data_IF_587685687833
#
_entry.id   IF_587685687833
#
_cell.length_a   1.000
_cell.length_b   1.000
_cell.length_c   1.000
_cell.angle_alpha   90.00
_cell.angle_beta   90.00
_cell.angle_gamma   90.00
#
_symmetry.space_group_name_H-M   'P 1'
#
loop_
_entity.id
_entity.type
_entity.pdbx_description
1 polymer ?
#
# COMPACT_ATOMS: atom_id res chain seq x y z
N UNK A 1 -16.23 -3.71 -6.92
CA UNK A 1 -15.73 -4.29 -5.44
C UNK A 1 -14.82 -3.37 -4.98
N UNK A 2 -15.30 -2.34 -3.63
CA UNK A 2 -14.23 -1.27 -3.37
C UNK A 2 -14.00 -1.19 -2.26
N UNK A 3 -14.67 -2.27 -0.99
CA UNK A 3 -14.06 -1.61 0.63
C UNK A 3 -14.62 -3.01 0.61
N UNK A 4 -13.34 -3.64 2.04
CA UNK A 4 -13.53 -5.09 2.62
C UNK A 4 -13.57 -4.23 4.20
N UNK A 5 -14.62 -4.36 5.39
CA UNK A 5 -14.31 -4.34 6.49
C UNK A 5 -14.11 -5.73 7.16
N UNK A 6 -12.64 -5.46 8.27
CA UNK A 6 -12.08 -6.08 8.79
C UNK A 6 -13.36 -7.24 9.62
N UNK A 7 -13.41 -8.51 9.36
CA UNK A 7 -14.01 -9.75 9.96
C UNK A 7 -13.11 -10.83 10.59
N UNK A 8 -13.97 -11.83 11.49
CA UNK A 8 -13.31 -12.87 12.08
C UNK A 8 -12.72 -13.94 10.51
N UNK A 9 -11.77 -13.97 10.47
CA UNK A 9 -11.16 -15.10 9.36
C UNK A 9 -10.92 -14.46 8.18
N UNK A 10 -10.86 -12.52 7.68
CA UNK A 10 -10.55 -12.19 7.02
C UNK A 10 -11.57 -10.59 6.17
N UNK A 11 -11.15 -9.77 5.96
CA UNK A 11 -11.88 -8.56 5.35
C UNK A 11 -12.65 -9.41 4.03
N UNK A 12 -14.56 -8.60 4.63
CA UNK A 12 -15.44 -9.16 3.90
C UNK A 12 -16.37 -7.94 3.11
N UNK A 13 -16.51 -8.05 2.02
CA UNK A 13 -17.19 -6.68 1.36
C UNK A 13 -18.23 -6.16 2.10
N UNK A 14 -18.29 -5.03 1.85
CA UNK A 14 -19.64 -4.03 2.78
C UNK A 14 -20.46 -4.48 2.11
N UNK A 15 -21.50 -4.83 2.35
CA UNK A 15 -23.11 -5.21 2.06
C UNK A 15 -23.57 -3.78 1.59
N UNK A 16 -24.36 -3.82 0.39
CA UNK A 16 -25.03 -2.57 -0.31
C UNK A 16 -25.83 -1.81 0.61
N UNK A 17 -26.50 -1.98 1.67
CA UNK A 17 -27.40 -1.22 2.21
C UNK A 17 -26.11 0.27 3.19
N UNK A 18 -25.13 -0.87 3.67
CA UNK A 18 -24.10 0.19 4.37
C UNK A 18 -23.39 0.94 3.69
N UNK A 19 -22.86 0.36 2.41
CA UNK A 19 -22.79 1.39 1.47
C UNK A 19 -23.74 1.90 1.19
N UNK A 20 -24.75 2.27 0.71
CA UNK A 20 -25.29 2.88 0.11
C UNK A 20 -26.04 4.20 1.41
N UNK A 21 -26.02 3.46 2.73
CA UNK A 21 -26.05 4.15 3.56
C UNK A 21 -24.47 5.27 3.85
N UNK A 22 -23.76 5.00 3.80
CA UNK A 22 -22.24 6.16 3.99
C UNK A 22 -22.44 6.95 2.82
N UNK A 23 -22.70 6.55 1.36
CA UNK A 23 -22.40 7.35 0.16
C UNK A 23 -23.59 8.80 0.28
N UNK A 24 -24.75 8.04 0.86
CA UNK A 24 -26.17 9.45 1.54
C UNK A 24 -25.27 10.15 2.12
N UNK A 25 -24.10 9.53 3.48
CA UNK A 25 -24.07 10.48 4.38
C UNK A 25 -22.77 11.35 4.12
N UNK A 26 -21.72 10.83 3.69
CA UNK A 26 -20.58 11.72 2.86
C UNK A 26 -21.29 12.66 1.58
N UNK A 27 -22.51 12.32 0.83
CA UNK A 27 -22.73 13.36 0.28
C UNK A 27 -23.93 14.06 0.59
N UNK A 28 -24.43 14.13 2.06
CA UNK A 28 -25.00 15.36 2.53
C UNK A 28 -23.97 16.22 3.53
N UNK A 29 -22.57 15.97 3.60
CA UNK A 29 -21.89 16.27 4.11
C UNK A 29 -20.47 17.09 3.28
N UNK A 30 -20.55 16.55 2.53
CA UNK A 30 -20.37 17.87 0.83
C UNK A 30 -21.22 18.80 0.47
N UNK A 31 -22.25 18.63 1.23
CA UNK A 31 -22.92 20.21 1.08
C UNK A 31 -23.13 20.51 -0.52
N UNK A 32 -23.38 19.72 -1.30
CA UNK A 32 -23.55 20.19 -3.07
C UNK A 32 -22.14 20.84 -3.36
N UNK A 33 -21.01 20.53 -2.68
CA UNK A 33 -19.78 21.33 -3.42
C UNK A 33 -19.32 20.19 -4.56
N UNK A 34 -18.28 20.71 -5.30
CA UNK A 34 -17.96 20.25 -6.48
C UNK A 34 -16.86 19.38 -5.77
N UNK A 35 -17.12 17.89 -6.31
CA UNK A 35 -16.60 16.25 -5.57
C UNK A 35 -16.70 15.42 -7.14
N UNK A 36 -14.99 15.21 -6.88
CA UNK A 36 -15.04 13.99 -7.92
C UNK A 36 -15.77 12.42 -7.53
N UNK A 37 -15.68 11.62 -8.41
CA UNK A 37 -16.47 10.47 -7.82
C UNK A 37 -15.37 9.66 -6.92
N UNK A 38 -13.75 9.84 -7.25
CA UNK A 38 -13.05 9.50 -6.64
C UNK A 38 -12.35 9.87 -5.17
N UNK A 39 -12.76 11.52 -4.84
CA UNK A 39 -12.05 11.79 -3.58
C UNK A 39 -14.05 11.24 -3.12
N UNK A 40 -15.36 11.38 -3.38
CA UNK A 40 -16.65 11.07 -2.63
C UNK A 40 -16.43 9.58 -2.26
N UNK A 41 -15.45 8.53 -3.03
CA UNK A 41 -15.41 7.09 -2.76
C UNK A 41 -14.30 7.31 -1.56
N UNK A 42 -13.32 8.01 -1.05
CA UNK A 42 -12.25 7.90 -0.75
C UNK A 42 -12.80 8.78 1.02
N UNK A 43 -13.85 9.19 0.85
CA UNK A 43 -14.36 9.86 2.14
C UNK A 43 -15.28 8.54 2.79
N UNK A 44 -16.21 7.92 1.81
CA UNK A 44 -16.91 6.71 1.88
C UNK A 44 -16.12 5.98 2.92
N UNK A 45 -14.92 5.48 2.20
CA UNK A 45 -14.03 4.41 2.70
C UNK A 45 -13.49 5.15 4.14
N UNK A 46 -13.02 6.23 4.30
CA UNK A 46 -12.29 6.91 5.96
C UNK A 46 -14.31 6.46 6.65
N UNK A 47 -14.71 7.12 6.03
CA UNK A 47 -16.70 6.92 7.39
C UNK A 47 -16.53 4.78 7.45
N UNK A 48 -16.34 4.50 6.53
CA UNK A 48 -16.23 2.87 6.52
C UNK A 48 -15.55 2.41 7.84
N UNK A 49 -14.46 2.90 7.42
CA UNK A 49 -13.09 1.99 8.23
C UNK A 49 -13.23 2.85 9.68
N UNK A 50 -13.64 4.33 10.03
CA UNK A 50 -13.80 4.61 11.21
C UNK A 50 -15.11 4.29 11.88
N UNK A 51 -16.06 3.66 11.44
CA UNK A 51 -17.18 3.18 12.25
C UNK A 51 -16.62 1.67 12.32
N UNK A 52 -16.03 1.06 11.42
CA UNK A 52 -15.70 -0.09 11.30
C UNK A 52 -14.17 -0.75 12.13
N UNK A 53 -14.32 -0.23 13.86
CA UNK A 53 -12.96 -0.44 13.96
C UNK A 53 -12.03 -2.52 13.37
N UNK A 54 -11.11 -1.67 13.52
CA UNK A 54 -9.96 -2.68 12.97
C UNK A 54 -8.11 -2.70 13.16
N UNK A 55 -7.82 -3.20 13.40
CA UNK A 55 -6.67 -2.97 14.05
C UNK A 55 -5.37 -2.54 13.13
N UNK A 56 -5.65 -3.12 11.84
CA UNK A 56 -5.05 -1.76 10.90
C UNK A 56 -6.06 -1.00 9.67
N UNK A 57 -5.87 -0.19 8.67
CA UNK A 57 -6.85 -0.03 7.64
C UNK A 57 -5.40 0.00 6.52
N UNK A 58 -5.90 -0.80 5.10
CA UNK A 58 -5.04 -0.63 3.90
C UNK A 58 -5.99 0.31 2.74
N UNK A 59 -5.02 1.42 2.95
CA UNK A 59 -5.46 2.37 1.60
C UNK A 59 -4.38 2.22 0.55
N UNK A 60 -5.23 1.82 -0.73
CA UNK A 60 -4.56 2.03 -2.27
C UNK A 60 -5.09 3.12 -2.73
N UNK A 61 -3.33 3.81 -3.11
CA UNK A 61 -3.61 4.83 -3.77
C UNK A 61 -4.32 4.77 -5.10
N UNK A 62 -5.28 5.71 -5.46
CA UNK A 62 -5.89 5.72 -6.15
C UNK A 62 -5.02 5.78 -8.11
N UNK A 63 -4.58 7.18 -7.56
CA UNK A 63 -3.43 7.49 -9.01
C UNK A 63 -2.41 8.11 -8.36
N UNK A 64 -0.83 8.22 -9.11
CA UNK A 64 0.28 8.71 -8.24
C UNK A 64 0.58 8.60 -7.06
N UNK A 65 0.39 9.79 -6.46
CA UNK A 65 0.17 9.72 -4.86
C UNK A 65 0.56 10.92 -4.13
N UNK A 66 0.83 11.90 -4.66
CA UNK A 66 1.12 13.21 -3.93
C UNK A 66 0.23 14.19 -4.11
N UNK A 67 -1.39 14.34 -4.96
CA UNK A 67 -2.13 14.78 -4.89
C UNK A 67 -3.94 13.55 -4.75
N UNK A 68 -3.27 12.40 -4.46
CA UNK A 68 -4.61 11.63 -4.96
C UNK A 68 -5.56 11.59 -3.17
N UNK A 69 -6.83 11.40 -3.17
CA UNK A 69 -7.39 11.62 -2.37
C UNK A 69 -7.26 11.26 -0.95
N UNK A 70 -6.62 10.18 -0.84
CA UNK A 70 -6.31 8.97 0.40
C UNK A 70 -4.86 9.78 0.99
N UNK A 71 -3.98 10.74 -0.01
CA UNK A 71 -2.96 11.14 0.96
C UNK A 71 -3.29 12.39 1.94
N UNK A 72 -4.59 12.38 2.21
CA UNK A 72 -4.78 13.69 3.40
C UNK A 72 -4.30 12.91 4.85
N UNK A 73 -3.93 11.92 4.98
CA UNK A 73 -3.92 10.76 6.14
C UNK A 73 -2.30 11.57 6.17
N UNK A 74 -1.97 12.25 7.46
CA UNK A 74 -0.88 13.13 7.81
C UNK A 74 0.32 11.86 8.42
N UNK A 75 -0.68 10.47 8.76
CA UNK A 75 0.76 9.91 9.64
C UNK A 75 -0.38 8.41 9.61
N UNK A 76 0.34 7.73 8.28
CA UNK A 76 0.31 6.63 7.85
C UNK A 76 1.40 5.44 8.87
N UNK A 77 1.00 4.20 9.56
CA UNK A 77 2.19 3.26 10.02
C UNK A 77 3.14 3.25 9.11
N UNK A 78 2.68 2.83 7.98
CA UNK A 78 3.95 2.72 6.70
C UNK A 78 3.20 3.24 5.55
N UNK A 79 4.25 3.94 4.85
CA UNK A 79 4.05 4.16 3.39
C UNK A 79 4.76 2.84 2.26
N UNK A 80 4.18 1.98 1.72
CA UNK A 80 4.43 1.69 0.74
C UNK A 80 4.39 1.53 -0.93
N UNK A 81 5.64 1.81 -1.30
CA UNK A 81 5.38 1.84 -3.06
C UNK A 81 5.95 0.71 -3.77
N UNK A 82 4.98 0.09 -4.47
CA UNK A 82 5.18 -0.95 -4.98
C UNK A 82 5.88 -0.60 -6.77
N UNK A 83 6.22 -1.76 -7.35
CA UNK A 83 7.36 -1.27 -8.36
C UNK A 83 6.43 -0.26 -9.52
N UNK A 84 7.17 0.88 -9.89
CA UNK A 84 6.69 1.60 -10.72
C UNK A 84 7.11 1.77 -11.92
N UNK A 85 5.69 1.78 -12.98
CA UNK A 85 5.93 1.60 -14.66
C UNK A 85 5.67 2.71 -15.04
N UNK A 86 5.97 2.77 -16.80
CA UNK A 86 5.23 3.34 -17.38
C UNK A 86 4.13 3.50 -17.52
N UNK A 87 3.06 3.67 -16.73
CA UNK A 87 1.54 3.71 -16.59
C UNK A 87 0.87 5.40 -16.54
N UNK A 88 -0.10 5.60 -16.72
CA UNK A 88 -0.76 6.74 -16.89
C UNK A 88 0.05 7.86 -17.16
N UNK A 89 0.90 7.48 -18.72
CA UNK A 89 1.86 8.90 -19.21
C UNK A 89 1.30 10.30 -19.07
N UNK A 90 -0.89 10.35 -19.59
CA UNK A 90 -1.31 11.34 -19.57
C UNK A 90 -1.06 12.15 -18.57
N UNK A 91 -1.19 11.55 -17.17
CA UNK A 91 -1.62 12.40 -15.99
C UNK A 91 -0.64 12.33 -15.32
N UNK A 92 0.57 11.70 -15.20
CA UNK A 92 2.00 11.11 -14.45
C UNK A 92 3.42 11.73 -14.83
N UNK A 93 3.61 11.80 -16.45
CA UNK A 93 4.33 12.19 -16.98
C UNK A 93 5.11 11.23 -17.92
N UNK A 94 6.43 11.52 -18.61
CA UNK A 94 6.86 10.68 -20.00
C UNK A 94 7.98 9.77 -19.25
N UNK A 95 8.64 10.30 -17.88
CA UNK A 95 9.76 9.83 -17.55
C UNK A 95 9.18 9.50 -16.03
N UNK A 96 9.89 8.19 -16.04
CA UNK A 96 9.96 7.39 -14.36
C UNK A 96 10.05 7.69 -13.55
N UNK A 97 11.12 8.59 -13.26
CA UNK A 97 11.49 9.82 -12.32
C UNK A 97 10.59 10.66 -12.06
N UNK A 98 9.56 11.63 -13.04
CA UNK A 98 8.24 12.12 -12.59
C UNK A 98 7.50 11.10 -11.89
N UNK A 99 7.42 9.97 -12.48
CA UNK A 99 5.87 9.26 -12.00
C UNK A 99 6.43 8.69 -10.54
N UNK A 100 7.98 8.09 -10.58
CA UNK A 100 8.54 8.19 -8.79
C UNK A 100 8.10 9.18 -8.15
N UNK A 101 8.22 10.87 -8.40
CA UNK A 101 8.10 11.77 -7.66
C UNK A 101 6.89 11.70 -7.20
N UNK A 102 5.33 11.61 -8.17
CA UNK A 102 4.25 11.56 -7.77
C UNK A 102 4.25 10.46 -6.96
N UNK A 103 4.32 9.52 -6.95
CA UNK A 103 4.36 8.67 -6.16
C UNK A 103 5.06 8.71 -4.45
N UNK A 104 5.98 8.69 -4.60
CA UNK A 104 6.83 9.57 -3.57
C UNK A 104 6.31 10.24 -2.52
N UNK A 105 4.50 11.07 -2.96
CA UNK A 105 3.98 12.15 -2.65
C UNK A 105 3.53 11.35 -1.12
N UNK A 106 3.36 9.99 -0.95
CA UNK A 106 2.45 9.38 0.03
C UNK A 106 4.07 9.57 1.33
N UNK A 107 4.96 9.56 1.18
CA UNK A 107 6.47 10.03 2.18
C UNK A 107 5.65 10.79 2.81
N UNK A 108 5.87 10.67 4.28
CA UNK A 108 5.60 11.30 5.52
C UNK A 108 6.75 11.36 6.21
N UNK A 109 7.18 12.73 6.85
CA UNK A 109 8.28 12.77 7.81
C UNK A 109 8.67 12.10 8.75
N UNK A 110 9.49 11.14 8.76
CA UNK A 110 9.24 10.45 10.27
C UNK A 110 8.70 9.03 9.85
N UNK A 111 7.85 8.58 9.30
CA UNK A 111 7.22 8.23 8.67
C UNK A 111 8.03 6.68 8.31
N UNK A 112 7.88 5.48 8.69
CA UNK A 112 8.49 4.64 7.71
C UNK A 112 7.79 3.76 6.24
N UNK A 113 8.88 3.64 5.49
CA UNK A 113 8.88 3.64 3.99
C UNK A 113 9.42 2.33 3.61
N UNK A 114 8.33 1.13 3.10
CA UNK A 114 9.04 0.38 2.30
C UNK A 114 8.90 0.23 0.65
N UNK A 115 9.98 0.15 0.14
CA UNK A 115 10.18 0.33 -1.67
C UNK A 115 10.10 -1.50 -1.69
N UNK A 116 9.45 -1.68 -2.63
CA UNK A 116 8.88 -2.61 -3.32
C UNK A 116 10.10 -3.27 -4.39
N UNK A 117 10.52 -4.01 -5.42
CA UNK A 117 11.03 -4.10 -6.19
C UNK A 117 10.87 -3.17 -7.36
N UNK A 118 12.02 -2.46 -7.98
CA UNK A 118 11.45 -1.65 -8.88
C UNK A 118 12.68 -1.81 -10.23
N UNK A 119 11.97 -1.63 -11.22
CA UNK A 119 12.78 -2.04 -12.13
C UNK A 119 13.64 -1.03 -13.15
N UNK A 120 13.32 0.47 -12.55
CA UNK A 120 14.38 1.49 -13.42
C UNK A 120 15.02 1.73 -11.43
N UNK A 121 16.49 1.90 -11.47
CA UNK A 121 17.32 2.47 -10.88
C UNK A 121 16.58 3.56 -10.35
N UNK A 122 16.63 4.95 -11.23
CA UNK A 122 15.84 6.23 -11.20
C UNK A 122 14.57 6.47 -10.31
N UNK A 123 13.55 5.42 -10.45
CA UNK A 123 12.71 5.35 -9.68
C UNK A 123 13.18 4.96 -8.49
N UNK A 124 13.94 4.13 -8.30
CA UNK A 124 14.17 3.50 -6.41
C UNK A 124 14.96 5.07 -5.56
N UNK A 125 15.90 5.46 -6.79
CA UNK A 125 16.72 6.90 -5.94
C UNK A 125 15.77 7.86 -5.58
N UNK A 126 15.10 8.15 -6.68
CA UNK A 126 14.09 9.25 -5.93
C UNK A 126 12.82 8.97 -4.96
N UNK A 127 13.16 7.25 -4.78
CA UNK A 127 12.27 7.21 -3.49
C UNK A 127 12.95 7.07 -2.45
N UNK A 128 14.16 6.62 -2.35
CA UNK A 128 15.26 6.72 -1.47
C UNK A 128 15.88 8.23 -1.24
N UNK A 129 16.13 8.97 -1.88
CA UNK A 129 16.58 10.71 -1.30
C UNK A 129 15.34 11.36 -1.10
N UNK A 130 14.01 10.79 -1.56
CA UNK A 130 12.77 11.46 -0.60
C UNK A 130 12.85 10.76 0.92
N UNK A 131 12.89 9.59 1.21
CA UNK A 131 12.68 9.67 2.35
C UNK A 131 13.71 9.78 3.30
N UNK A 132 15.20 9.62 2.77
CA UNK A 132 16.18 10.17 3.70
C UNK A 132 15.78 11.70 4.16
N UNK A 133 15.59 12.48 2.67
CA UNK A 133 15.33 14.21 2.70
C UNK A 133 14.64 14.31 3.74
N UNK A 134 12.97 13.12 4.22
CA UNK A 134 12.24 13.55 5.20
C UNK A 134 12.24 12.50 6.29
N UNK A 135 13.92 12.19 6.80
CA UNK A 135 13.97 11.56 7.73
C UNK A 135 13.47 10.32 7.94
N UNK A 136 12.90 9.15 7.34
CA UNK A 136 12.33 8.17 7.01
C UNK A 136 13.10 7.16 7.52
N UNK A 137 12.58 6.09 8.70
CA UNK A 137 12.55 4.50 8.73
C UNK A 137 12.99 4.03 7.31
N UNK A 138 13.78 3.35 6.65
CA UNK A 138 13.49 2.91 4.66
C UNK A 138 14.26 1.51 5.20
N UNK A 139 13.19 0.53 4.12
CA UNK A 139 13.35 -0.76 4.01
C UNK A 139 13.27 -0.41 2.04
N UNK A 140 14.85 -1.42 1.69
CA UNK A 140 14.35 -1.13 0.20
C UNK A 140 14.39 -2.92 -0.35
N UNK A 141 13.60 -2.73 -1.34
CA UNK A 141 13.62 -4.66 -1.81
C UNK A 141 15.09 -5.11 -2.57
N UNK A 142 15.80 -6.12 -2.26
CA UNK A 142 16.85 -6.43 -2.69
C UNK A 142 18.02 -5.37 -2.06
N UNK A 143 17.91 -5.04 -0.85
CA UNK A 143 19.27 -4.17 -0.18
C UNK A 143 18.87 -4.65 1.02
N UNK A 144 17.51 -4.58 1.58
CA UNK A 144 17.27 -4.98 3.17
C UNK A 144 16.44 -6.44 2.95
N UNK A 145 15.63 -6.32 2.54
CA UNK A 145 14.97 -8.04 2.18
C UNK A 145 14.86 -8.47 0.60
N UNK A 146 14.48 -9.49 0.47
CA UNK A 146 13.70 -10.07 -0.74
C UNK A 146 13.38 -11.46 -1.01
N UNK A 147 12.70 -11.93 -2.04
CA UNK A 147 12.04 -13.38 -2.30
C UNK A 147 12.70 -13.85 -3.41
N UNK A 148 12.84 -15.00 -2.99
CA UNK A 148 12.93 -16.03 -4.54
C UNK A 148 12.07 -17.34 -4.16
N UNK A 149 12.14 -18.04 -5.39
CA UNK A 149 11.22 -19.12 -5.51
C UNK A 149 12.51 -20.30 -5.30
N UNK A 150 12.00 -21.27 -4.39
CA UNK A 150 13.27 -22.48 -4.46
C UNK A 150 12.14 -23.65 -3.75
N UNK A 151 12.71 -24.84 -4.55
CA UNK A 151 11.75 -26.03 -4.49
C UNK A 151 10.28 -25.88 -4.38
N UNK A 152 9.60 -25.17 -4.96
CA UNK A 152 8.04 -24.66 -5.37
C UNK A 152 7.66 -23.80 -3.93
N UNK A 153 8.45 -23.27 -3.09
CA UNK A 153 8.00 -22.32 -1.94
C UNK A 153 8.96 -21.17 -2.16
N UNK A 154 8.45 -20.31 -1.14
CA UNK A 154 9.35 -18.39 -1.11
C UNK A 154 9.96 -18.82 -0.35
N UNK A 155 11.21 -18.36 -0.55
CA UNK A 155 11.86 -18.19 0.60
C UNK A 155 12.11 -16.73 0.59
N UNK A 156 11.95 -15.82 1.86
CA UNK A 156 12.11 -14.74 2.02
C UNK A 156 13.03 -14.16 3.18
N UNK A 157 13.62 -13.62 2.80
CA UNK A 157 14.77 -13.33 3.59
C UNK A 157 14.84 -11.38 4.14
N UNK A 158 14.98 -11.22 5.00
CA UNK A 158 15.38 -9.84 5.45
C UNK A 158 16.51 -9.88 6.39
N UNK A 159 17.13 -8.60 6.86
CA UNK A 159 18.44 -8.59 8.11
C UNK A 159 17.95 -9.18 9.37
N UNK A 160 16.73 -9.64 9.87
CA UNK A 160 16.51 -10.48 11.16
C UNK A 160 16.30 -12.15 10.91
N UNK A 161 16.33 -12.27 9.95
CA UNK A 161 16.08 -13.91 9.16
C UNK A 161 15.48 -14.57 7.85
N UNK A 162 15.15 -15.58 7.94
CA UNK A 162 14.69 -16.67 7.11
C UNK A 162 13.58 -16.58 6.96
N UNK A 163 12.32 -16.88 5.98
CA UNK A 163 10.80 -17.81 6.25
C UNK A 163 10.64 -18.47 5.24
N UNK A 164 10.18 -19.40 5.49
CA UNK A 164 10.17 -20.52 4.56
C UNK A 164 8.22 -20.59 4.42
N UNK A 165 7.81 -20.11 2.80
CA UNK A 165 6.50 -19.84 2.81
C UNK A 165 5.55 -20.69 2.01
N UNK A 166 4.66 -21.11 1.29
CA UNK A 166 3.97 -21.34 0.58
C UNK A 166 3.98 -20.07 -0.57
N UNK A 167 3.82 -20.73 -1.77
CA UNK A 167 3.70 -19.92 -2.96
C UNK A 167 2.31 -19.04 -2.85
N UNK A 168 2.00 -17.85 -3.24
CA UNK A 168 0.95 -16.74 -3.33
C UNK A 168 0.16 -17.67 -4.35
N UNK A 169 -1.15 -17.58 -3.82
CA UNK A 169 -2.68 -17.70 -4.38
C UNK A 169 -2.59 -17.50 -6.09
N UNK A 170 -1.73 -16.15 -5.76
CA UNK A 170 -2.29 -15.48 -7.50
C UNK A 170 -0.68 -15.62 -8.24
N UNK A 171 -1.10 -16.14 -9.33
CA UNK A 171 -0.14 -16.42 -10.45
C UNK A 171 0.79 -15.32 -10.57
N UNK A 172 1.65 -15.11 -11.01
CA UNK A 172 2.90 -15.03 -11.29
C UNK A 172 4.27 -14.49 -10.50
N UNK A 173 5.26 -14.23 -11.23
CA UNK A 173 6.61 -14.21 -10.87
C UNK A 173 6.50 -12.97 -9.73
N UNK A 174 5.55 -11.74 -10.15
CA UNK A 174 6.08 -10.79 -9.26
C UNK A 174 5.57 -10.96 -8.17
N UNK A 175 4.74 -11.70 -8.17
CA UNK A 175 4.31 -12.17 -6.66
C UNK A 175 4.56 -12.06 -5.81
N UNK A 176 5.78 -12.42 -5.58
CA UNK A 176 6.99 -13.42 -4.87
C UNK A 176 7.56 -11.78 -4.00
N UNK A 177 7.85 -10.70 -4.85
CA UNK A 177 8.24 -9.70 -5.02
C UNK A 177 6.98 -8.33 -4.23
N UNK A 178 5.83 -8.58 -4.66
CA UNK A 178 4.44 -8.14 -3.80
C UNK A 178 4.09 -8.77 -2.50
N UNK A 179 4.91 -9.87 -2.29
CA UNK A 179 4.63 -11.25 -0.71
C UNK A 179 5.25 -10.44 -0.35
N UNK A 180 6.53 -10.30 -0.37
CA UNK A 180 7.96 -9.73 0.73
C UNK A 180 7.68 -8.39 1.16
N UNK A 181 7.30 -7.38 -0.09
CA UNK A 181 7.09 -6.06 0.92
C UNK A 181 5.62 -5.50 1.82
N UNK A 182 4.48 -6.77 1.20
CA UNK A 182 4.10 -6.99 1.90
C UNK A 182 4.16 -7.49 3.46
N UNK A 183 4.91 -8.64 3.62
CA UNK A 183 5.66 -8.95 4.61
C UNK A 183 6.51 -8.24 5.38
N UNK A 184 7.32 -7.09 4.66
CA UNK A 184 8.45 -6.22 5.59
C UNK A 184 7.01 -5.42 5.76
N UNK A 185 5.93 -4.74 5.51
CA UNK A 185 5.63 -3.28 5.73
C UNK A 185 4.30 -4.08 7.43
N UNK A 186 4.21 -5.11 6.88
CA UNK A 186 3.60 -6.00 8.67
C UNK A 186 4.55 -5.73 9.39
N UNK A 187 5.86 -6.16 9.14
CA UNK A 187 6.90 -6.40 10.05
C UNK A 187 7.25 -4.89 10.31
N UNK A 188 7.34 -4.01 9.85
CA UNK A 188 7.83 -2.75 10.46
C UNK A 188 6.94 -2.03 11.43
N UNK A 189 5.59 -2.71 11.63
CA UNK A 189 4.34 -2.27 11.52
C UNK A 189 4.04 -2.46 13.04
N UNK A 190 4.88 -4.16 13.48
CA UNK A 190 5.11 -4.69 14.76
C UNK A 190 3.74 -5.58 14.65
N UNK A 191 3.22 -6.20 13.37
CA UNK A 191 2.67 -6.99 13.43
C UNK A 191 3.52 -8.67 13.21
N UNK A 192 3.29 -9.41 14.12
CA UNK A 192 3.87 -10.74 14.14
C UNK A 192 3.89 -11.81 12.88
N UNK A 193 4.40 -11.25 12.26
CA UNK A 193 4.37 -12.68 10.68
C UNK A 193 4.36 -13.85 11.12
N UNK A 194 3.94 -14.86 12.20
CA UNK A 194 4.54 -15.70 12.00
C UNK A 194 4.61 -17.04 11.13
N UNK A 195 5.51 -18.15 11.00
CA UNK A 195 4.91 -18.77 9.35
C UNK A 195 3.74 -19.53 9.28
N UNK A 196 2.81 -19.44 10.35
CA UNK A 196 1.62 -20.15 10.33
C UNK A 196 0.72 -19.00 9.89
N UNK A 197 0.82 -17.80 10.32
CA UNK A 197 -0.26 -16.78 9.98
C UNK A 197 -0.24 -16.16 8.47
N UNK A 198 1.53 -16.60 7.92
CA UNK A 198 1.84 -16.15 6.40
C UNK A 198 1.20 -17.80 5.43
N UNK A 199 0.62 -18.82 6.59
CA UNK A 199 0.47 -19.94 5.72
C UNK A 199 -0.83 -19.78 4.98
N UNK A 200 -1.93 -19.19 5.33
CA UNK A 200 -2.89 -18.90 5.63
C UNK A 200 -3.52 -17.54 4.51
#
# INVERSE_FOLDING_TARGET
ERYRLGAPGGGRLVEDEVLANAIIRVAKANDGEAITVFELLTAVGFLLFAEHKADAAIMEVGLGGRFDATNVITAPAVSVIMPVTLDHQSFLGDKVEQIAIEKAGIIKPGVPVVIGQQVHDAAREVMIDTAERLGCPLEVYGQDYFAFEEHGRVVYQDTDGLMDLPLPALPGRHQLSNAAAAIRALTICGFDISQQAAET
#
